data_IF_353814843246
#
_entry.id   IF_353814843246
#
_cell.length_a   1.000
_cell.length_b   1.000
_cell.length_c   1.000
_cell.angle_alpha   90.00
_cell.angle_beta   90.00
_cell.angle_gamma   90.00
#
_symmetry.space_group_name_H-M   'P 1'
#
loop_
_entity.id
_entity.type
_entity.pdbx_description
1 polymer ?
#
# COMPACT_ATOMS: atom_id res chain seq x y z
N UNK A 1 -28.36 -38.94 1.56
CA UNK A 1 -28.16 -37.82 1.70
C UNK A 1 -26.65 -37.03 1.94
N UNK A 2 -25.16 -37.63 2.14
CA UNK A 2 -24.65 -38.01 2.55
C UNK A 2 -23.21 -37.45 1.59
N UNK A 3 -23.32 -38.06 0.44
CA UNK A 3 -22.76 -37.52 -0.80
C UNK A 3 -22.60 -36.09 -1.36
N UNK A 4 -23.34 -35.24 -1.07
CA UNK A 4 -23.63 -33.67 -1.31
C UNK A 4 -22.77 -33.01 0.06
N UNK A 5 -22.74 -33.63 1.29
CA UNK A 5 -22.19 -33.10 2.47
C UNK A 5 -20.85 -33.68 2.27
N UNK A 6 -20.25 -34.53 1.53
CA UNK A 6 -19.10 -34.72 1.61
C UNK A 6 -18.29 -34.16 0.18
N UNK A 7 -18.99 -33.74 -0.98
CA UNK A 7 -18.60 -32.83 -1.73
C UNK A 7 -18.27 -31.18 -1.03
N UNK A 8 -19.37 -30.79 -0.77
CA UNK A 8 -19.69 -29.45 0.25
C UNK A 8 -18.11 -29.52 0.66
N UNK A 9 -17.73 -30.16 2.14
CA UNK A 9 -16.99 -30.71 3.12
C UNK A 9 -15.44 -30.59 1.85
N UNK A 10 -15.61 -30.98 1.27
CA UNK A 10 -14.41 -31.40 0.16
C UNK A 10 -13.69 -30.00 -0.63
N UNK A 11 -14.88 -29.49 -0.99
CA UNK A 11 -15.32 -28.34 -1.91
C UNK A 11 -14.30 -27.32 -0.83
N UNK A 12 -14.88 -27.22 0.27
CA UNK A 12 -14.58 -26.36 1.53
C UNK A 12 -12.99 -26.54 1.68
N UNK A 13 -12.24 -27.75 2.21
CA UNK A 13 -11.07 -27.99 2.21
C UNK A 13 -10.27 -27.41 1.12
N UNK A 14 -10.76 -27.62 0.07
CA UNK A 14 -9.87 -27.41 -1.51
C UNK A 14 -9.54 -26.06 -1.63
N UNK A 15 -10.80 -25.05 -1.72
CA UNK A 15 -10.70 -23.83 -1.36
C UNK A 15 -9.97 -22.82 -0.37
N UNK A 16 -9.89 -23.69 0.79
CA UNK A 16 -8.53 -23.21 2.16
C UNK A 16 -7.33 -24.03 1.62
N UNK A 17 -6.93 -24.98 0.83
CA UNK A 17 -6.19 -25.40 0.83
C UNK A 17 -4.60 -24.54 -0.50
N UNK A 18 -4.95 -23.41 -0.37
CA UNK A 18 -4.54 -22.47 -1.14
C UNK A 18 -2.73 -21.98 -0.14
N UNK A 19 -3.30 -22.37 0.50
CA UNK A 19 -1.82 -21.98 1.70
C UNK A 19 -1.30 -23.73 2.20
N UNK A 20 -0.46 -23.84 1.14
CA UNK A 20 -0.16 -25.47 0.50
C UNK A 20 1.24 -26.56 1.96
N UNK A 21 1.74 -24.89 2.40
CA UNK A 21 2.82 -25.22 3.14
C UNK A 21 3.31 -23.90 4.74
N UNK A 22 3.67 -24.64 5.37
CA UNK A 22 3.81 -23.30 6.63
C UNK A 22 4.69 -22.19 6.24
N UNK A 23 5.91 -22.71 4.89
CA UNK A 23 7.04 -21.79 4.30
C UNK A 23 5.75 -20.79 3.72
N UNK A 24 4.75 -20.90 2.93
CA UNK A 24 3.94 -19.72 2.01
C UNK A 24 3.13 -19.28 3.02
N UNK A 25 2.74 -19.52 4.23
CA UNK A 25 1.95 -19.36 5.12
C UNK A 25 2.63 -17.89 5.81
N UNK A 26 4.00 -18.48 6.25
CA UNK A 26 4.80 -17.59 6.70
C UNK A 26 4.91 -16.47 6.20
N UNK A 27 5.75 -16.30 4.50
CA UNK A 27 5.72 -15.80 3.86
C UNK A 27 4.72 -14.93 3.47
N UNK A 28 3.16 -14.73 3.22
CA UNK A 28 2.45 -14.52 3.46
C UNK A 28 1.80 -13.79 4.40
N UNK A 29 2.02 -13.72 5.43
CA UNK A 29 2.09 -13.11 6.78
C UNK A 29 2.78 -11.88 7.36
N UNK A 30 3.95 -12.37 6.96
CA UNK A 30 5.10 -11.44 7.30
C UNK A 30 5.11 -10.67 5.71
N UNK A 31 4.74 -10.82 4.67
CA UNK A 31 4.58 -9.45 4.00
C UNK A 31 3.45 -8.93 3.85
N UNK A 32 2.17 -9.14 4.33
CA UNK A 32 0.97 -8.67 4.73
C UNK A 32 1.32 -7.39 6.35
N UNK A 33 2.03 -8.23 7.07
CA UNK A 33 2.35 -7.16 8.51
C UNK A 33 3.24 -6.22 7.85
N UNK A 34 4.64 -6.59 7.54
CA UNK A 34 5.35 -5.81 6.75
C UNK A 34 5.46 -4.61 5.94
N UNK A 35 4.30 -4.58 5.18
CA UNK A 35 3.32 -3.70 4.77
C UNK A 35 2.31 -2.84 5.11
N UNK A 36 1.64 -3.56 5.94
CA UNK A 36 1.02 -2.71 6.99
C UNK A 36 2.02 -1.91 8.29
N UNK A 37 2.58 -2.03 8.66
CA UNK A 37 3.55 -1.91 9.48
C UNK A 37 4.30 -0.55 8.80
N UNK A 38 4.96 -0.81 7.37
CA UNK A 38 5.39 0.08 6.86
C UNK A 38 4.51 1.82 6.57
N UNK A 39 3.27 1.15 5.97
CA UNK A 39 2.03 1.80 6.04
C UNK A 39 1.90 2.52 7.21
N UNK A 40 2.03 2.31 8.20
CA UNK A 40 0.90 2.86 9.39
C UNK A 40 2.56 4.13 9.98
N UNK A 41 4.30 3.51 9.62
CA UNK A 41 4.94 4.01 9.69
C UNK A 41 4.83 6.02 8.74
N UNK A 42 4.66 5.49 7.83
CA UNK A 42 3.87 6.31 7.01
C UNK A 42 3.06 7.33 7.39
N UNK A 43 2.09 6.58 7.71
CA UNK A 43 0.48 7.22 8.00
C UNK A 43 0.51 7.82 9.15
N UNK A 44 1.29 7.52 10.28
CA UNK A 44 1.68 8.03 11.41
C UNK A 44 2.14 10.09 11.51
N UNK A 45 3.77 9.55 10.39
CA UNK A 45 4.07 11.36 10.11
C UNK A 45 2.98 12.17 9.61
N UNK A 46 2.21 11.33 8.66
CA UNK A 46 1.11 11.99 8.13
C UNK A 46 0.17 12.57 8.91
N UNK A 47 -0.47 11.92 10.02
CA UNK A 47 -1.44 12.18 10.58
C UNK A 47 -0.98 13.14 11.73
N UNK A 48 0.01 12.89 12.46
CA UNK A 48 0.73 13.74 13.25
C UNK A 48 0.53 15.32 12.48
N UNK A 49 1.01 15.37 11.30
CA UNK A 49 1.06 16.81 10.60
C UNK A 49 -0.23 17.00 9.94
N UNK A 50 -1.43 16.87 10.78
CA UNK A 50 -2.13 17.25 10.45
C UNK A 50 -2.85 16.68 8.88
N UNK A 51 -2.00 15.87 7.87
CA UNK A 51 -2.76 15.51 6.82
C UNK A 51 -4.10 14.45 6.45
N UNK A 52 -4.55 14.80 5.72
CA UNK A 52 -5.92 14.51 5.49
C UNK A 52 -6.01 12.66 5.35
N UNK A 53 -4.62 11.84 4.61
CA UNK A 53 -4.68 10.56 4.89
C UNK A 53 -3.53 10.32 5.77
N UNK A 54 -4.49 9.27 6.84
CA UNK A 54 -4.00 9.04 8.36
C UNK A 54 -3.30 7.75 7.84
N UNK A 55 -2.63 6.76 9.54
CA UNK A 55 -2.55 6.10 9.31
C UNK A 55 -3.26 5.18 9.11
N UNK A 56 -4.82 4.78 9.22
CA UNK A 56 -5.03 3.69 8.85
C UNK A 56 -5.52 3.38 7.27
N UNK A 57 -5.27 4.65 6.69
CA UNK A 57 -5.42 5.00 5.00
C UNK A 57 -3.98 4.27 4.58
N UNK A 58 -3.32 5.11 5.16
CA UNK A 58 -1.56 4.31 4.47
C UNK A 58 -1.29 2.80 4.68
N UNK A 59 -2.08 1.78 5.87
CA UNK A 59 -2.07 0.95 6.17
C UNK A 59 -2.37 -0.31 5.20
N UNK A 60 -3.80 0.41 4.79
CA UNK A 60 -4.58 -0.74 4.02
C UNK A 60 -4.16 -0.13 1.97
N UNK A 61 -3.81 0.85 2.38
CA UNK A 61 -3.20 1.11 1.06
C UNK A 61 -1.91 0.12 0.67
N UNK A 62 -1.03 0.15 1.78
CA UNK A 62 0.08 -0.68 1.15
C UNK A 62 0.07 -2.09 1.23
N UNK A 63 -1.22 -2.66 2.44
CA UNK A 63 -1.56 -4.34 2.70
C UNK A 63 -2.07 -4.29 1.37
N UNK A 64 -3.12 -3.27 0.29
CA UNK A 64 -3.78 -4.08 -0.23
C UNK A 64 -3.19 -4.06 -1.60
N UNK A 65 -1.90 -3.20 -1.89
CA UNK A 65 -0.92 -3.06 -2.98
C UNK A 65 0.17 -4.65 -2.69
N UNK A 66 0.47 -5.16 -1.48
CA UNK A 66 1.04 -6.11 -1.07
C UNK A 66 0.11 -6.89 -1.71
N UNK A 67 -1.03 -7.46 -1.42
CA UNK A 67 -1.92 -8.25 -1.28
C UNK A 67 -1.79 -8.76 -3.41
N UNK A 68 -2.42 -7.33 -4.23
CA UNK A 68 -2.10 -7.56 -5.16
C UNK A 68 -1.12 -7.97 -6.51
N UNK A 69 -0.26 -7.97 -5.88
CA UNK A 69 1.64 -8.51 -6.26
C UNK A 69 1.09 -9.83 -5.93
N UNK A 70 0.94 -9.96 -4.19
CA UNK A 70 1.33 -11.74 -3.67
C UNK A 70 1.09 -12.76 -3.95
N UNK A 71 -0.41 -12.24 -4.36
CA UNK A 71 -1.34 -13.53 -4.60
C UNK A 71 -0.99 -14.48 -6.26
N UNK A 72 -0.93 -13.28 -7.09
CA UNK A 72 -0.40 -13.98 -8.17
C UNK A 72 0.64 -14.68 -8.45
N UNK A 73 1.82 -13.69 -7.86
CA UNK A 73 3.09 -14.24 -7.78
C UNK A 73 3.08 -16.00 -7.24
N UNK A 74 1.93 -16.08 -6.03
CA UNK A 74 2.37 -17.40 -5.26
C UNK A 74 1.68 -18.23 -6.57
N UNK A 75 0.95 -17.37 -7.07
CA UNK A 75 -0.02 -18.87 -7.74
C UNK A 75 0.97 -18.85 -9.84
N UNK A 76 2.26 -18.33 -9.41
CA UNK A 76 3.31 -18.48 -10.45
C UNK A 76 3.06 -17.82 -11.77
N UNK A 77 2.27 -16.48 -11.51
CA UNK A 77 2.27 -15.94 -12.97
C UNK A 77 3.32 -15.05 -13.29
N UNK A 78 3.52 -15.05 -14.88
CA UNK A 78 4.20 -14.92 -15.85
C UNK A 78 4.33 -13.04 -15.51
N UNK A 79 5.92 -12.60 -15.77
CA UNK A 79 6.49 -11.36 -16.09
C UNK A 79 5.38 -10.29 -16.55
N UNK A 80 4.74 -10.89 -17.38
CA UNK A 80 3.90 -10.31 -18.73
C UNK A 80 2.42 -10.36 -17.90
N UNK A 81 1.86 -11.07 -16.98
CA UNK A 81 0.93 -10.99 -16.11
C UNK A 81 1.18 -10.06 -14.86
N UNK A 82 2.30 -9.92 -14.14
CA UNK A 82 2.88 -9.04 -13.03
C UNK A 82 2.95 -7.90 -13.43
N UNK A 83 2.84 -7.48 -14.70
CA UNK A 83 3.27 -6.18 -15.14
C UNK A 83 1.53 -5.84 -15.72
N UNK A 84 1.02 -6.44 -15.98
CA UNK A 84 -0.42 -5.96 -15.64
C UNK A 84 -1.06 -5.41 -14.87
N UNK A 85 -0.80 -6.27 -13.91
CA UNK A 85 -0.85 -6.38 -12.42
C UNK A 85 -0.58 -4.72 -11.54
N UNK A 86 0.68 -4.66 -12.26
CA UNK A 86 1.23 -3.54 -11.80
C UNK A 86 0.65 -2.33 -12.26
N UNK A 87 0.67 -2.50 -13.78
CA UNK A 87 -0.05 -1.06 -14.17
C UNK A 87 -1.58 -0.64 -13.30
N UNK A 88 -2.23 -1.98 -13.53
CA UNK A 88 -3.71 -1.85 -12.67
C UNK A 88 -3.47 -0.87 -11.14
N UNK A 89 -2.74 -1.19 -10.74
CA UNK A 89 -2.42 -1.04 -9.27
C UNK A 89 -1.18 0.79 -9.18
N UNK A 90 -1.20 0.55 -10.50
CA UNK A 90 -0.65 1.96 -10.34
C UNK A 90 -2.12 2.88 -10.91
N UNK A 91 -2.18 2.51 -11.91
CA UNK A 91 -3.53 3.37 -12.17
C UNK A 91 -4.96 3.68 -10.97
N UNK A 92 -4.84 2.47 -10.27
CA UNK A 92 -6.00 2.31 -9.55
C UNK A 92 -5.62 3.52 -8.01
N UNK A 93 -4.15 3.88 -7.96
CA UNK A 93 -4.12 4.59 -6.91
C UNK A 93 -3.81 6.12 -7.28
N UNK A 94 -3.69 6.50 -8.44
CA UNK A 94 -4.32 7.42 -9.23
C UNK A 94 -5.57 8.21 -8.95
N UNK A 95 -6.59 7.31 -8.60
CA UNK A 95 -8.14 7.42 -8.24
C UNK A 95 -7.80 8.03 -6.96
N UNK A 96 -7.34 7.68 -6.11
CA UNK A 96 -7.08 7.59 -4.48
C UNK A 96 -6.49 9.22 -4.37
N UNK A 97 -5.43 9.31 -4.82
CA UNK A 97 -5.10 10.39 -5.04
C UNK A 97 -5.97 11.64 -5.54
N UNK A 98 -6.41 11.70 -6.82
CA UNK A 98 -7.51 12.45 -6.87
C UNK A 98 -8.18 12.75 -6.37
N UNK A 99 -8.87 11.76 -5.63
CA UNK A 99 -9.98 11.89 -4.25
C UNK A 99 -9.21 12.79 -2.92
N UNK A 100 -8.51 12.48 -2.58
CA UNK A 100 -7.45 13.75 -1.75
C UNK A 100 -6.86 14.88 -1.83
N UNK A 101 -7.03 14.98 -3.62
CA UNK A 101 -6.67 16.91 -4.20
C UNK A 101 -8.34 17.25 -3.83
N UNK A 102 -9.48 16.67 -4.42
CA UNK A 102 -10.61 16.72 -4.84
C UNK A 102 -11.38 17.24 -3.16
N UNK A 103 -11.15 16.50 -2.53
CA UNK A 103 -11.82 16.54 -0.81
C UNK A 103 -11.43 17.98 0.19
N UNK A 104 -10.07 18.74 -0.77
CA UNK A 104 -10.02 19.85 -0.06
C UNK A 104 -10.52 20.91 -1.16
N UNK A 105 -11.01 20.74 -1.49
CA UNK A 105 -12.29 22.29 -2.81
C UNK A 105 -13.47 22.29 -1.74
N UNK A 106 -14.17 22.23 -1.01
CA UNK A 106 -15.22 21.75 -0.60
C UNK A 106 -15.48 22.84 0.47
N UNK A 107 -13.90 23.36 0.99
CA UNK A 107 -14.51 24.17 2.16
C UNK A 107 -13.21 25.58 2.09
N UNK A 108 -12.67 26.12 0.60
CA UNK A 108 -12.16 27.33 0.66
C UNK A 108 -12.54 27.70 -0.82
N UNK A 109 -12.97 29.27 -1.08
CA UNK A 109 -13.35 29.83 -1.83
C UNK A 109 -12.26 30.62 -2.38
N UNK A 110 -11.02 29.66 -2.82
CA UNK A 110 -9.55 30.44 -3.14
C UNK A 110 -9.02 29.04 -3.75
N UNK A 111 -8.48 29.68 -5.23
CA UNK A 111 -7.48 28.73 -6.04
C UNK A 111 -6.01 28.67 -5.46
N UNK A 112 -6.71 27.35 -4.43
CA UNK A 112 -5.12 26.74 -3.96
C UNK A 112 -5.14 25.51 -3.85
N UNK A 113 -4.99 23.92 -5.10
CA UNK A 113 -5.14 22.64 -4.74
C UNK A 113 -4.12 22.59 -3.58
N UNK A 114 -5.10 22.06 -2.53
CA UNK A 114 -4.59 20.90 -1.13
C UNK A 114 -4.59 19.57 -2.03
N UNK A 115 -3.97 19.00 -0.84
CA UNK A 115 -3.47 17.65 -0.73
C UNK A 115 -2.42 17.31 -2.03
N UNK A 116 -1.75 17.71 -2.83
CA UNK A 116 -0.97 17.03 -3.55
C UNK A 116 0.09 15.93 -3.28
N UNK A 117 0.88 16.89 -1.72
CA UNK A 117 1.67 15.60 -1.16
C UNK A 117 1.11 14.91 -0.32
N UNK A 118 -0.50 14.31 0.05
CA UNK A 118 -0.62 13.31 0.52
C UNK A 118 -1.25 12.35 -0.46
N UNK A 119 -1.74 12.71 -1.76
CA UNK A 119 -1.89 12.01 -2.88
C UNK A 119 -0.23 11.36 -3.32
N UNK A 120 0.78 12.11 -3.34
CA UNK A 120 2.28 11.47 -3.72
C UNK A 120 2.15 10.66 -2.70
N UNK A 121 2.17 10.66 -1.11
CA UNK A 121 2.66 9.85 -0.48
C UNK A 121 1.89 8.52 0.14
N UNK A 122 0.07 8.45 -0.84
CA UNK A 122 -0.19 7.45 -0.99
C UNK A 122 0.12 6.68 -1.92
N UNK A 123 0.76 7.64 -3.45
CA UNK A 123 1.21 6.56 -4.53
C UNK A 123 2.55 6.00 -3.82
N UNK A 124 3.68 6.60 -3.11
CA UNK A 124 4.86 6.21 -2.33
C UNK A 124 4.23 4.72 -1.49
N UNK A 125 3.38 5.11 -0.57
CA UNK A 125 2.42 3.71 0.09
C UNK A 125 2.03 2.36 -0.82
N UNK A 126 1.73 2.64 -1.56
CA UNK A 126 1.10 1.90 -2.62
C UNK A 126 2.61 1.12 -3.23
N UNK A 127 3.54 1.69 -3.74
CA UNK A 127 4.45 1.61 -4.39
C UNK A 127 5.29 0.64 -2.84
N UNK A 128 5.82 1.10 -1.77
CA UNK A 128 6.34 0.14 -1.31
C UNK A 128 5.55 -1.48 -0.65
N UNK A 129 4.15 -1.40 -0.72
CA UNK A 129 3.23 -2.13 -0.79
C UNK A 129 3.61 -3.51 -1.78
N UNK A 130 3.71 -2.88 -3.24
CA UNK A 130 3.92 -4.00 -3.76
C UNK A 130 5.33 -4.10 -3.54
N UNK A 131 6.54 -3.57 -3.37
CA UNK A 131 7.63 -3.84 -3.02
C UNK A 131 7.91 -5.10 -2.25
N UNK A 132 7.09 -4.63 -0.89
CA UNK A 132 6.72 -5.34 -0.23
C UNK A 132 5.84 -7.54 -0.58
N UNK A 133 5.03 -7.09 -1.32
CA UNK A 133 4.21 -7.93 -1.81
C UNK A 133 5.06 -9.10 -2.54
N UNK A 134 6.30 -8.05 -3.75
CA UNK A 134 7.06 -8.96 -4.28
C UNK A 134 8.49 -9.62 -3.50
N UNK A 135 8.22 -9.17 -2.31
CA UNK A 135 9.35 -10.03 -1.41
C UNK A 135 10.93 -9.03 -1.69
N UNK A 136 10.76 -8.01 -1.87
CA UNK A 136 11.49 -7.02 -2.11
C UNK A 136 11.92 -6.21 -0.41
N UNK A 137 11.75 -6.91 0.74
CA UNK A 137 11.86 -6.39 2.21
C UNK A 137 13.01 -5.19 2.50
N UNK A 138 14.08 -5.46 1.78
CA UNK A 138 15.35 -4.43 1.94
C UNK A 138 14.73 -2.86 1.07
N UNK A 139 14.51 -3.08 0.19
CA UNK A 139 13.83 -2.14 -0.80
C UNK A 139 12.85 -1.57 -0.44
N UNK A 140 11.89 -1.75 0.36
CA UNK A 140 10.21 -1.72 0.66
C UNK A 140 11.15 -0.59 2.39
N UNK A 141 11.86 -1.42 3.15
CA UNK A 141 12.48 -0.28 3.99
C UNK A 141 13.70 1.06 3.52
N UNK A 142 14.33 0.74 2.97
CA UNK A 142 14.86 1.70 1.95
C UNK A 142 13.79 2.76 1.73
N UNK A 143 13.04 2.44 0.63
CA UNK A 143 11.69 3.37 0.00
C UNK A 143 10.93 3.93 1.56
N UNK A 144 10.52 3.37 2.13
CA UNK A 144 9.91 3.99 3.44
C UNK A 144 10.85 4.94 4.18
N UNK A 145 12.03 5.07 4.46
CA UNK A 145 13.37 5.99 5.30
C UNK A 145 13.56 7.06 4.45
N UNK A 146 13.54 6.81 3.21
CA UNK A 146 13.52 7.59 2.14
C UNK A 146 12.54 8.71 1.76
N UNK A 147 11.03 8.04 1.99
CA UNK A 147 9.83 8.72 2.21
C UNK A 147 9.72 9.95 3.73
N UNK A 148 10.08 8.88 4.22
CA UNK A 148 9.73 9.85 5.63
C UNK A 148 11.07 10.97 5.92
N UNK A 149 12.14 10.48 4.90
CA UNK A 149 13.42 11.57 5.01
C UNK A 149 12.66 12.78 4.22
N UNK A 150 12.17 12.48 3.27
CA UNK A 150 11.63 13.73 2.34
C UNK A 150 10.59 14.81 3.28
N UNK A 151 9.71 13.49 3.93
CA UNK A 151 8.83 13.88 4.56
C UNK A 151 8.79 15.07 5.61
N UNK A 152 9.69 15.03 6.50
CA UNK A 152 10.49 15.30 7.58
C UNK A 152 11.76 16.39 7.45
N UNK A 153 12.74 16.55 6.59
CA UNK A 153 13.65 17.46 6.46
C UNK A 153 12.94 18.37 5.22
N UNK A 154 12.40 18.18 4.43
CA UNK A 154 12.18 19.07 3.51
C UNK A 154 11.18 20.33 4.06
N UNK A 155 10.11 20.40 4.59
CA UNK A 155 9.99 21.40 5.77
C UNK A 155 10.72 21.78 6.24
N UNK A 156 12.23 21.43 6.92
CA UNK A 156 12.89 22.27 7.76
C UNK A 156 13.97 23.17 7.05
N UNK A 157 14.05 22.09 5.26
CA UNK A 157 15.39 23.11 4.59
C UNK A 157 14.30 24.42 3.91
N UNK A 158 13.48 24.24 3.81
CA UNK A 158 12.39 25.37 3.15
C UNK A 158 12.29 26.25 4.04
N UNK A 159 11.86 25.97 5.44
CA UNK A 159 11.90 27.28 6.27
C UNK A 159 13.04 27.48 6.67
N UNK A 160 14.73 26.91 6.81
CA UNK A 160 15.93 27.82 6.54
C UNK A 160 16.35 28.35 5.46
N UNK A 161 15.96 28.06 4.35
CA UNK A 161 16.11 29.09 3.23
C UNK A 161 15.41 30.26 3.38
N UNK A 162 13.64 30.36 3.57
CA UNK A 162 13.35 31.31 3.63
C UNK A 162 13.24 32.67 4.46
N UNK A 163 14.11 32.06 5.77
CA UNK A 163 14.64 32.88 7.07
C UNK A 163 16.07 33.24 6.61
N UNK A 164 16.87 33.34 5.36
CA UNK A 164 17.79 33.79 5.25
C UNK A 164 17.91 34.73 3.64
#
# INVERSE_FOLDING_TARGET
MDAWWHEVWLTLQAEFADIGDARQMTRIILRLLLAAVLGAVLGFEREHKGKAAGVRTHMLVAMGAALFVLVPSLSGAQSDAMSRVLQGVIAGIGFLGAGTILKGREEESGQHVKGLTTAAGLWMTAAIGVATGMGREATALLSTLLALMVFSLMPLIVRRLEKR
#
